data_IF_936814600719
#
_entry.id   IF_936814600719
#
_cell.length_a   1.000
_cell.length_b   1.000
_cell.length_c   1.000
_cell.angle_alpha   90.00
_cell.angle_beta   90.00
_cell.angle_gamma   90.00
#
_symmetry.space_group_name_H-M   'P 1'
#
loop_
_entity.id
_entity.type
_entity.pdbx_description
1 polymer ?
#
# COMPACT_ATOMS: atom_id res chain seq x y z
N UNK A 1 16.35 -11.68 21.05
CA UNK A 1 16.25 -10.17 20.57
C UNK A 1 14.96 -9.76 19.54
N UNK A 2 15.25 -8.13 19.93
CA UNK A 2 13.84 -7.77 19.51
C UNK A 2 14.09 -6.80 18.12
N UNK A 3 12.95 -6.95 17.43
CA UNK A 3 13.41 -5.79 16.28
C UNK A 3 12.03 -5.30 16.07
N UNK A 4 12.15 -3.96 15.26
CA UNK A 4 11.29 -3.17 14.97
C UNK A 4 10.77 -3.03 13.28
N UNK A 5 9.34 -3.32 12.93
CA UNK A 5 9.01 -3.52 11.57
C UNK A 5 7.38 -2.37 11.32
N UNK A 6 7.52 -1.19 11.11
CA UNK A 6 6.86 -0.46 10.94
C UNK A 6 7.10 0.76 9.89
N UNK A 7 5.98 0.93 9.52
CA UNK A 7 5.67 1.65 7.95
C UNK A 7 4.57 2.82 8.50
N UNK A 8 4.44 4.18 8.27
CA UNK A 8 3.62 5.29 8.39
C UNK A 8 3.37 5.83 7.55
N UNK A 9 2.11 6.11 7.05
CA UNK A 9 2.12 6.86 5.50
C UNK A 9 0.80 7.59 5.40
N UNK A 10 0.86 8.91 4.99
CA UNK A 10 -0.69 9.23 4.59
C UNK A 10 -0.18 9.93 3.26
N UNK A 11 -1.69 9.37 2.37
CA UNK A 11 -1.61 9.59 1.39
C UNK A 11 -3.08 9.27 0.42
N UNK A 12 -2.75 9.29 -0.70
CA UNK A 12 -4.61 8.99 -1.35
C UNK A 12 -4.43 7.74 -2.04
N UNK A 13 -5.44 7.97 -1.57
CA UNK A 13 -5.77 5.90 -2.59
C UNK A 13 -5.68 5.88 -4.02
N UNK A 14 -5.01 5.22 -5.07
CA UNK A 14 -4.87 5.29 -6.35
C UNK A 14 -5.81 4.07 -7.34
N UNK A 15 -7.04 3.56 -6.63
CA UNK A 15 -8.06 2.73 -7.01
C UNK A 15 -8.79 2.47 -5.60
N UNK A 16 -9.98 2.34 -6.59
CA UNK A 16 -11.03 1.64 -5.54
C UNK A 16 -10.30 0.71 -4.77
N UNK A 17 -10.50 0.52 -3.45
CA UNK A 17 -10.32 -0.53 -2.61
C UNK A 17 -11.36 -2.34 -3.13
N UNK A 18 -10.08 -3.47 -3.29
CA UNK A 18 -10.99 -4.61 -3.36
C UNK A 18 -11.03 -5.08 -2.43
N UNK A 19 -12.40 -5.88 -1.97
CA UNK A 19 -12.31 -7.18 -0.97
C UNK A 19 -12.69 -8.52 -1.50
N UNK A 20 -11.92 -9.51 -1.16
CA UNK A 20 -11.66 -10.81 -1.81
C UNK A 20 -12.12 -11.46 -0.28
N UNK A 21 -12.58 -12.66 -0.35
CA UNK A 21 -12.62 -13.53 0.84
C UNK A 21 -11.82 -14.84 0.88
N UNK A 22 -11.01 -14.68 1.65
CA UNK A 22 -9.91 -15.89 1.46
C UNK A 22 -10.56 -17.49 1.63
N UNK A 23 -10.34 -18.60 0.87
CA UNK A 23 -10.61 -20.05 1.86
C UNK A 23 -10.93 -19.82 3.17
N UNK A 24 -10.19 -19.30 4.24
CA UNK A 24 -10.75 -19.62 5.86
C UNK A 24 -11.73 -18.83 5.90
N UNK A 25 -13.15 -17.80 5.25
CA UNK A 25 -13.65 -17.07 5.54
C UNK A 25 -13.27 -15.32 5.75
N UNK A 26 -11.64 -15.27 6.29
CA UNK A 26 -11.25 -14.15 6.37
C UNK A 26 -11.49 -13.39 5.23
N UNK A 27 -11.75 -11.87 5.40
CA UNK A 27 -11.61 -10.80 4.63
C UNK A 27 -10.50 -10.24 4.15
N UNK A 28 -9.97 -9.84 3.10
CA UNK A 28 -8.55 -8.88 2.75
C UNK A 28 -8.87 -8.02 1.94
N UNK A 29 -8.56 -6.64 2.03
CA UNK A 29 -8.73 -5.77 1.19
C UNK A 29 -7.23 -5.25 0.65
N UNK A 30 -7.35 -5.18 -0.53
CA UNK A 30 -6.15 -4.40 -1.13
C UNK A 30 -6.19 -3.45 -1.80
N UNK A 31 -5.63 -2.03 -1.71
CA UNK A 31 -5.59 -0.81 -2.28
C UNK A 31 -4.24 -0.18 -3.08
N UNK A 32 -4.13 0.59 -3.82
CA UNK A 32 -3.01 1.56 -3.75
C UNK A 32 -2.85 2.84 -3.07
N UNK A 33 -1.77 3.36 -2.81
CA UNK A 33 -1.83 4.65 -2.07
C UNK A 33 -0.39 5.30 -2.54
N UNK A 34 -1.18 6.64 -2.49
CA UNK A 34 0.04 7.82 -3.79
C UNK A 34 0.69 8.49 -2.26
N UNK A 35 2.35 8.46 -2.32
CA UNK A 35 2.49 9.71 -1.48
C UNK A 35 3.57 10.64 -2.33
N UNK A 36 3.12 11.77 -2.30
CA UNK A 36 3.77 13.17 -3.01
C UNK A 36 5.01 13.67 -2.29
N UNK A 37 5.83 13.88 -2.88
CA UNK A 37 6.69 15.28 -1.93
C UNK A 37 7.45 16.11 -3.33
N UNK A 38 7.61 17.08 -2.63
CA UNK A 38 8.05 18.14 -3.52
C UNK A 38 9.34 18.65 -3.04
N UNK A 39 10.12 19.28 -3.78
CA UNK A 39 11.54 20.18 -3.20
C UNK A 39 11.59 21.32 -4.10
N UNK A 40 12.58 22.50 -3.69
CA UNK A 40 13.49 22.77 -5.13
C UNK A 40 14.68 22.10 -5.02
N UNK A 41 15.14 21.79 -6.21
CA UNK A 41 16.22 21.77 -7.01
C UNK A 41 17.65 22.37 -6.67
N UNK A 42 18.75 22.29 -7.30
CA UNK A 42 19.57 22.76 -6.81
C UNK A 42 19.81 23.69 -7.83
N UNK A 43 19.21 23.56 -9.08
CA UNK A 43 18.95 24.46 -10.11
C UNK A 43 17.67 26.02 -9.58
N UNK A 44 17.08 25.54 -8.43
CA UNK A 44 16.61 26.25 -8.14
C UNK A 44 14.61 26.47 -9.01
N UNK A 45 14.55 24.93 -9.30
CA UNK A 45 13.29 24.71 -9.87
C UNK A 45 12.58 23.86 -8.52
N UNK A 46 11.39 23.51 -9.09
CA UNK A 46 10.64 23.06 -8.47
C UNK A 46 10.64 21.53 -8.97
N UNK A 47 10.75 20.19 -7.83
CA UNK A 47 11.13 18.96 -8.24
C UNK A 47 9.58 18.52 -7.43
N UNK A 48 8.99 17.33 -7.85
CA UNK A 48 8.00 16.44 -7.73
C UNK A 48 8.82 15.15 -7.75
N UNK A 49 8.22 14.36 -6.93
CA UNK A 49 7.84 12.92 -6.99
C UNK A 49 6.79 12.25 -6.36
N UNK A 50 6.46 11.01 -6.69
CA UNK A 50 5.84 10.23 -6.52
C UNK A 50 5.91 8.56 -5.81
N UNK A 51 5.40 8.28 -4.27
CA UNK A 51 5.90 7.10 -4.40
C UNK A 51 4.56 6.19 -4.56
N UNK A 52 4.56 5.56 -4.94
CA UNK A 52 2.86 4.25 -4.76
C UNK A 52 3.20 2.91 -4.07
N UNK A 53 2.49 2.38 -3.05
CA UNK A 53 2.18 1.78 -1.89
C UNK A 53 0.99 0.70 -2.30
N UNK A 54 1.68 -0.17 -1.85
CA UNK A 54 0.63 -1.53 -2.02
C UNK A 54 0.65 -1.65 -0.82
N UNK A 55 -1.56 -1.48 -0.25
CA UNK A 55 -1.60 -1.75 0.98
C UNK A 55 -2.48 -3.30 1.23
N UNK A 56 -2.66 -3.27 2.25
CA UNK A 56 -3.14 -4.68 2.58
C UNK A 56 -3.89 -4.94 4.06
N UNK A 57 -5.11 -5.10 4.03
CA UNK A 57 -5.98 -5.24 5.42
C UNK A 57 -6.53 -6.35 5.25
N UNK A 58 -6.76 -6.90 6.84
CA UNK A 58 -7.05 -8.12 7.30
C UNK A 58 -8.11 -8.19 7.98
N UNK A 59 -9.03 -8.77 7.81
CA UNK A 59 -10.57 -9.26 8.64
C UNK A 59 -11.30 -8.03 8.55
N UNK A 60 -11.85 -7.33 10.21
CA UNK A 60 -12.81 -6.55 10.22
C UNK A 60 -12.16 -5.18 9.66
N UNK A 61 -10.64 -4.76 9.53
CA UNK A 61 -10.45 -3.57 9.11
C UNK A 61 -10.44 -3.80 7.40
N UNK A 62 -10.17 -4.89 6.59
CA UNK A 62 -11.22 -4.92 5.43
C UNK A 62 -11.98 -4.57 4.92
N UNK A 63 -13.02 -4.80 5.76
CA UNK A 63 -14.44 -4.69 5.71
C UNK A 63 -14.37 -3.46 6.11
N UNK A 64 -14.03 -2.30 7.15
CA UNK A 64 -14.28 -1.28 6.91
C UNK A 64 -13.51 -0.20 5.58
N UNK A 65 -12.31 -0.54 5.23
CA UNK A 65 -11.46 -0.46 4.21
C UNK A 65 -12.32 -0.54 3.13
N UNK A 66 -13.09 -1.31 2.59
CA UNK A 66 -13.74 -1.92 1.72
C UNK A 66 -15.12 -0.91 1.36
N UNK A 67 -15.77 -1.01 2.33
CA UNK A 67 -17.24 0.22 2.74
C UNK A 67 -16.98 1.28 2.62
N UNK A 68 -15.93 2.47 3.05
CA UNK A 68 -15.72 3.65 3.58
C UNK A 68 -14.70 4.53 2.60
N UNK A 69 -13.49 3.60 2.12
CA UNK A 69 -12.96 4.27 1.21
C UNK A 69 -12.59 3.99 -0.66
N UNK A 70 -12.36 5.32 -0.90
CA UNK A 70 -13.07 5.28 -2.64
C UNK A 70 -11.48 5.90 -2.53
N UNK A 71 -11.41 5.51 -4.40
CA UNK A 71 -10.74 6.08 -5.08
C UNK A 71 -9.91 7.98 -4.40
N UNK A 72 -8.89 8.38 -4.36
CA UNK A 72 -8.67 9.99 -4.00
C UNK A 72 -8.61 9.84 -3.11
N UNK A 73 -9.01 9.29 -1.97
CA UNK A 73 -9.49 9.67 -1.04
C UNK A 73 -8.03 9.75 0.38
N UNK A 74 -8.25 10.68 0.92
CA UNK A 74 -6.19 10.92 2.01
C UNK A 74 -7.14 9.89 3.15
N UNK A 75 -5.91 8.96 3.66
CA UNK A 75 -6.00 8.17 4.46
C UNK A 75 -4.29 8.29 5.11
N UNK A 76 -5.08 7.62 6.54
CA UNK A 76 -3.72 7.44 7.63
C UNK A 76 -3.62 6.36 7.46
N UNK A 77 -2.36 5.79 7.29
CA UNK A 77 -2.05 4.48 7.69
C UNK A 77 -0.74 4.11 8.43
N UNK A 78 -1.10 3.00 9.27
CA UNK A 78 0.40 2.49 10.60
C UNK A 78 0.22 1.23 10.21
N UNK A 79 1.08 0.44 9.42
CA UNK A 79 0.98 -0.72 9.79
C UNK A 79 2.80 -1.54 9.37
N UNK A 80 3.08 -2.51 9.01
CA UNK A 80 4.27 -3.06 8.83
C UNK A 80 4.66 -3.57 7.30
N UNK A 81 5.58 -3.39 6.71
CA UNK A 81 6.34 -3.72 5.92
C UNK A 81 6.23 -5.46 5.54
N UNK A 82 5.91 -6.15 4.53
CA UNK A 82 6.23 -7.18 4.35
C UNK A 82 6.44 -7.46 2.70
N UNK A 83 7.19 -8.35 2.83
CA UNK A 83 7.79 -8.31 1.29
C UNK A 83 6.79 -10.14 0.63
N UNK A 84 6.64 -10.44 -0.34
CA UNK A 84 6.19 -11.87 -0.71
C UNK A 84 7.21 -12.11 -2.14
N UNK A 85 7.57 -12.96 -2.18
CA UNK A 85 8.26 -13.43 -3.60
C UNK A 85 7.09 -14.84 -4.39
N UNK A 86 8.12 -14.45 -5.32
CA UNK A 86 6.93 -15.77 -6.55
C UNK A 86 7.58 -15.96 -7.69
N UNK A 87 8.11 -17.30 -8.30
CA UNK A 87 8.18 -17.41 -9.69
C UNK A 87 7.40 -16.97 -10.68
N UNK A 88 8.25 -16.31 -11.50
CA UNK A 88 7.37 -16.03 -12.79
C UNK A 88 7.08 -16.98 -13.38
N UNK A 89 6.44 -16.77 -14.69
CA UNK A 89 6.23 -17.67 -15.88
C UNK A 89 7.83 -17.83 -16.49
N UNK A 90 8.22 -16.59 -16.60
CA UNK A 90 9.82 -16.92 -16.92
C UNK A 90 10.93 -17.92 -16.31
N UNK A 91 10.26 -17.81 -15.39
CA UNK A 91 11.42 -18.68 -14.32
C UNK A 91 12.12 -17.60 -13.34
N UNK A 92 12.04 -16.23 -13.60
CA UNK A 92 12.68 -14.96 -12.54
C UNK A 92 11.97 -14.77 -11.69
N UNK A 93 12.64 -15.32 -10.39
CA UNK A 93 12.25 -14.86 -8.98
C UNK A 93 11.65 -13.30 -9.30
N UNK A 94 10.42 -13.19 -8.70
CA UNK A 94 9.62 -11.91 -8.28
C UNK A 94 9.59 -11.41 -6.95
N UNK A 95 9.45 -9.96 -6.87
CA UNK A 95 8.68 -9.66 -5.11
C UNK A 95 8.29 -8.84 -5.35
N UNK A 96 7.33 -8.78 -4.22
CA UNK A 96 6.20 -7.48 -4.47
C UNK A 96 6.41 -7.22 -2.36
N UNK A 97 6.86 -5.59 -1.97
CA UNK A 97 6.56 -5.26 -0.64
C UNK A 97 5.08 -4.68 -0.69
N UNK A 98 4.41 -4.85 0.88
CA UNK A 98 3.16 -4.40 0.74
C UNK A 98 3.09 -4.12 2.46
#
# INVERSE_FOLDING_TARGET
MYSLNRATLIGNLTRDPEVKTIPSGQKVCTFGMATNRSWTGTDGKKQEATEFHNIVAWGKLAEICGSYLTKGRKVYIEGRLQTHDWDGQDGVKRYRTE
#
